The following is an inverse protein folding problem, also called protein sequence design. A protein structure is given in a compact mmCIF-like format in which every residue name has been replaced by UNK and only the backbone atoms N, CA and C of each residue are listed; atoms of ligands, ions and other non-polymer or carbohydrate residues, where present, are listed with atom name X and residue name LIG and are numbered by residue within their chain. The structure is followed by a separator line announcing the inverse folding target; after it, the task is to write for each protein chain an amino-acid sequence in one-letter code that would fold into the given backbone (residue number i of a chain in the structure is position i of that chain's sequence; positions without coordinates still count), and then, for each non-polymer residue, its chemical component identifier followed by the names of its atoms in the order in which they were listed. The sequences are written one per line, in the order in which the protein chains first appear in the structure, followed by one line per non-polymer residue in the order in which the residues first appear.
data_IF_584010767628
#
_entry.id   IF_584010767628
#
_cell.length_a   1.000
_cell.length_b   1.000
_cell.length_c   1.000
_cell.angle_alpha   90.00
_cell.angle_beta   90.00
_cell.angle_gamma   90.00
#
_symmetry.space_group_name_H-M   'P 1'
#
loop_
_entity.id
_entity.type
_entity.pdbx_description
1 polymer ?
#
# COMPACT_ATOMS: atom_id res chain seq x y z
N UNK A 1 27.66 73.57 -14.82
CA UNK A 1 26.13 73.07 -14.20
C UNK A 1 26.18 71.64 -13.92
N UNK A 2 26.56 71.59 -12.83
CA UNK A 2 26.65 70.36 -12.13
C UNK A 2 25.51 69.64 -11.57
N UNK A 3 24.36 68.59 -11.88
CA UNK A 3 23.62 67.69 -11.08
C UNK A 3 23.89 66.54 -10.76
N UNK A 4 23.84 66.19 -9.20
CA UNK A 4 24.34 65.29 -8.07
C UNK A 4 23.11 64.43 -8.29
N UNK A 5 23.31 63.11 -8.98
CA UNK A 5 22.85 61.89 -8.71
C UNK A 5 22.92 61.01 -7.44
N UNK A 6 22.68 61.22 -6.09
CA UNK A 6 23.04 60.56 -5.31
C UNK A 6 22.22 59.23 -5.20
N UNK A 7 23.60 58.29 -5.22
CA UNK A 7 21.84 56.37 -5.06
C UNK A 7 22.36 56.53 -3.29
N UNK A 8 20.37 56.19 -2.44
CA UNK A 8 20.72 55.97 -1.57
C UNK A 8 21.44 54.33 -1.59
N UNK A 9 22.18 54.27 -0.64
CA UNK A 9 22.64 52.53 0.15
C UNK A 9 21.43 52.32 1.40
N UNK A 10 20.43 51.80 0.41
CA UNK A 10 19.29 50.92 0.81
C UNK A 10 19.98 49.75 2.35
N UNK A 11 19.88 49.82 3.65
CA UNK A 11 20.62 49.19 4.66
C UNK A 11 19.18 48.30 4.46
N UNK A 12 19.54 47.28 4.59
CA UNK A 12 18.65 45.86 4.78
C UNK A 12 19.23 45.36 6.24
N UNK A 13 18.40 46.28 6.70
CA UNK A 13 18.03 45.90 8.43
C UNK A 13 17.68 44.33 8.24
N UNK A 14 18.42 43.25 8.96
CA UNK A 14 17.47 42.26 8.98
C UNK A 14 16.45 42.23 10.43
N UNK A 15 15.83 42.48 10.24
CA UNK A 15 14.80 42.44 11.23
C UNK A 15 14.77 40.99 11.53
N UNK A 16 15.40 40.69 12.37
CA UNK A 16 14.90 39.28 12.79
C UNK A 16 14.05 39.45 13.62
N UNK A 17 12.26 39.05 13.98
CA UNK A 17 11.64 38.93 14.85
C UNK A 17 12.29 38.09 16.30
N UNK A 18 12.50 39.10 17.26
CA UNK A 18 12.89 39.04 18.48
C UNK A 18 11.69 37.55 19.38
N UNK A 19 11.04 37.08 18.47
CA UNK A 19 9.75 36.30 19.08
C UNK A 19 10.30 35.40 20.39
N UNK A 20 11.62 35.32 20.36
CA UNK A 20 11.69 34.23 21.62
C UNK A 20 11.91 34.66 23.34
N UNK A 21 11.37 35.45 23.67
CA UNK A 21 11.02 36.41 24.73
C UNK A 21 9.67 36.22 24.99
N UNK A 22 9.15 35.05 24.99
CA UNK A 22 8.04 34.81 25.40
C UNK A 22 8.02 34.39 26.86
N UNK A 23 8.35 35.40 27.45
CA UNK A 23 8.61 35.19 29.16
C UNK A 23 7.53 35.41 29.89
N UNK A 24 6.27 35.44 29.51
CA UNK A 24 5.09 35.70 29.86
C UNK A 24 4.88 33.90 30.55
N UNK A 25 3.88 34.17 31.82
CA UNK A 25 3.49 32.99 32.13
C UNK A 25 2.57 32.55 31.34
N UNK A 26 2.42 30.93 31.55
CA UNK A 26 1.29 30.15 30.69
C UNK A 26 0.11 30.35 30.87
N UNK A 27 -0.50 30.42 30.23
CA UNK A 27 -1.92 30.53 30.00
C UNK A 27 -3.04 29.82 29.68
N UNK A 28 -3.89 29.21 30.67
CA UNK A 28 -4.81 28.01 30.70
C UNK A 28 -6.36 28.62 30.61
N UNK A 29 -7.08 27.75 29.78
CA UNK A 29 -8.12 27.48 29.36
C UNK A 29 -9.07 26.45 29.36
N UNK A 30 -10.00 26.50 29.63
CA UNK A 30 -11.36 25.38 29.73
C UNK A 30 -11.96 25.53 28.45
N UNK A 31 -11.98 24.52 27.74
CA UNK A 31 -12.48 24.48 26.33
C UNK A 31 -13.97 23.41 26.50
N UNK A 32 -15.25 23.65 25.87
CA UNK A 32 -15.95 22.94 26.20
C UNK A 32 -16.91 22.69 24.92
N UNK A 33 -17.24 21.21 24.54
CA UNK A 33 -18.40 21.27 23.66
C UNK A 33 -20.03 21.50 24.08
N UNK A 34 -20.40 22.16 23.27
CA UNK A 34 -21.92 22.80 23.45
C UNK A 34 -23.06 22.07 22.78
N UNK A 35 -23.12 21.39 22.34
CA UNK A 35 -24.12 20.95 21.19
C UNK A 35 -24.36 19.48 21.74
N UNK A 36 -24.01 19.04 22.84
CA UNK A 36 -23.95 17.61 23.36
C UNK A 36 -23.95 17.47 24.95
N UNK A 37 -24.87 16.75 25.70
CA UNK A 37 -24.75 17.21 26.87
C UNK A 37 -23.87 16.06 27.79
N UNK A 38 -23.04 14.90 27.15
CA UNK A 38 -21.77 14.41 27.10
C UNK A 38 -20.40 15.45 26.53
N UNK A 39 -20.70 16.45 26.13
CA UNK A 39 -19.72 17.53 26.01
C UNK A 39 -18.19 17.06 26.11
N UNK A 40 -17.41 16.91 25.30
CA UNK A 40 -15.98 16.33 25.32
C UNK A 40 -15.18 18.11 26.45
N UNK A 41 -14.38 17.99 27.07
CA UNK A 41 -14.13 18.79 27.70
C UNK A 41 -12.73 18.58 27.35
N UNK A 42 -11.63 20.39 27.37
CA UNK A 42 -10.56 20.29 26.98
C UNK A 42 -9.81 21.17 27.94
N UNK A 43 -8.51 21.14 28.35
CA UNK A 43 -7.88 21.54 29.02
C UNK A 43 -6.55 22.64 27.76
N UNK A 44 -6.87 23.48 27.19
CA UNK A 44 -6.12 24.45 26.56
C UNK A 44 -4.69 25.21 26.93
N UNK A 45 -3.82 24.52 27.19
CA UNK A 45 -2.33 25.29 27.30
C UNK A 45 -1.66 26.59 26.55
N UNK A 46 -1.79 27.67 26.97
CA UNK A 46 -0.99 28.41 25.56
C UNK A 46 0.23 28.46 26.48
N UNK A 47 1.74 29.22 25.47
CA UNK A 47 2.51 29.68 25.54
C UNK A 47 2.58 31.50 26.46
N UNK A 48 1.36 31.79 25.98
CA UNK A 48 0.79 33.11 26.91
C UNK A 48 -0.80 33.63 25.88
N UNK A 49 -1.17 34.84 26.72
CA UNK A 49 -2.47 35.23 26.66
C UNK A 49 -2.84 35.85 24.98
N UNK A 50 -1.65 35.83 24.35
CA UNK A 50 -1.06 36.63 23.06
C UNK A 50 -1.64 35.67 22.07
N UNK A 51 -0.90 34.44 22.32
CA UNK A 51 -1.19 33.27 21.38
C UNK A 51 -2.19 32.82 21.77
N UNK A 52 -2.88 32.35 22.78
CA UNK A 52 -4.61 32.28 23.19
C UNK A 52 -5.63 32.62 22.15
N UNK A 53 -5.23 34.58 22.36
CA UNK A 53 -5.99 35.37 21.23
C UNK A 53 -5.94 35.23 20.26
N UNK A 54 -4.77 35.13 19.49
CA UNK A 54 -4.35 35.11 18.13
C UNK A 54 -5.18 33.50 17.81
N UNK A 55 -4.79 32.40 18.47
CA UNK A 55 -5.54 31.46 18.06
C UNK A 55 -7.01 31.01 18.08
N UNK A 56 -7.66 31.39 19.03
CA UNK A 56 -9.06 32.39 18.77
C UNK A 56 -9.68 33.31 17.87
N UNK A 57 -8.57 33.97 17.44
CA UNK A 57 -8.86 35.15 16.41
C UNK A 57 -8.99 34.16 14.78
N UNK A 58 -8.44 33.41 14.73
CA UNK A 58 -8.08 32.69 13.46
C UNK A 58 -9.35 31.43 13.53
N UNK A 59 -9.74 30.99 14.80
CA UNK A 59 -10.70 30.06 14.58
C UNK A 59 -11.74 30.78 14.27
N UNK A 60 -12.15 31.82 14.69
CA UNK A 60 -13.11 32.09 14.38
C UNK A 60 -12.86 33.01 12.69
N UNK A 61 -12.16 33.25 12.12
CA UNK A 61 -12.15 33.58 10.93
C UNK A 61 -12.43 32.57 9.76
N UNK A 62 -12.07 31.22 10.72
CA UNK A 62 -11.91 30.03 9.70
C UNK A 62 -12.82 28.88 9.92
N UNK A 63 -13.32 28.96 11.16
CA UNK A 63 -14.49 28.45 11.78
C UNK A 63 -15.60 29.65 12.37
N UNK A 64 -16.02 29.93 11.23
CA UNK A 64 -17.68 31.28 11.89
C UNK A 64 -18.17 30.70 12.95
N UNK A 65 -18.69 29.48 13.00
CA UNK A 65 -19.36 28.65 14.01
C UNK A 65 -19.06 27.89 14.86
N UNK A 66 -17.74 27.80 14.58
CA UNK A 66 -17.20 27.08 15.74
C UNK A 66 -17.37 27.06 16.84
N UNK A 67 -17.94 28.35 17.72
CA UNK A 67 -18.14 28.65 18.90
C UNK A 67 -18.04 29.80 19.72
N UNK A 68 -18.30 30.13 20.74
CA UNK A 68 -18.11 31.60 21.46
C UNK A 68 -17.50 31.62 22.71
N UNK A 69 -16.46 32.50 23.00
CA UNK A 69 -15.60 32.59 23.92
C UNK A 69 -15.92 33.42 24.79
N UNK A 70 -16.41 32.83 25.73
CA UNK A 70 -17.94 33.17 26.93
C UNK A 70 -16.81 34.22 28.15
N UNK A 71 -15.88 33.73 28.48
CA UNK A 71 -15.08 34.42 29.45
C UNK A 71 -13.34 34.34 28.73
N UNK A 72 -12.32 35.09 29.52
CA UNK A 72 -10.93 34.92 28.72
C UNK A 72 -10.26 33.10 28.99
N UNK A 73 -10.57 32.90 29.88
CA UNK A 73 -10.09 30.75 30.07
C UNK A 73 -11.69 30.03 29.87
N UNK A 74 -12.44 30.63 29.18
CA UNK A 74 -13.49 29.60 28.81
C UNK A 74 -14.09 30.06 27.47
N UNK A 75 -13.53 28.75 26.62
CA UNK A 75 -13.97 28.42 25.24
C UNK A 75 -15.49 27.58 25.34
N UNK A 76 -16.30 28.12 24.59
CA UNK A 76 -17.47 26.94 23.71
C UNK A 76 -17.60 26.85 22.75
N UNK A 77 -17.78 25.53 22.08
CA UNK A 77 -17.37 25.35 21.05
C UNK A 77 -18.65 24.08 20.56
N UNK A 78 -18.59 24.34 19.37
CA UNK A 78 -20.10 22.94 18.48
C UNK A 78 -18.92 22.47 17.44
N UNK A 79 -19.25 21.19 17.25
CA UNK A 79 -18.76 19.69 16.56
C UNK A 79 -17.78 19.31 17.34
N UNK A 80 -17.36 18.09 16.98
CA UNK A 80 -16.45 17.17 17.21
C UNK A 80 -14.84 17.29 16.84
N UNK A 81 -14.17 17.08 18.16
CA UNK A 81 -12.70 16.96 17.79
C UNK A 81 -12.12 18.64 17.59
N UNK A 82 -12.74 19.86 18.04
CA UNK A 82 -12.81 21.06 17.60
C UNK A 82 -10.83 21.25 17.94
N UNK A 83 -10.37 20.99 18.85
CA UNK A 83 -8.92 21.50 18.86
C UNK A 83 -8.02 20.55 18.34
N UNK A 84 -8.52 19.51 18.66
CA UNK A 84 -7.23 18.36 17.43
C UNK A 84 -7.57 19.18 15.73
N UNK A 85 -9.13 19.45 15.17
CA UNK A 85 -8.72 20.19 14.10
C UNK A 85 -7.61 21.43 13.68
N UNK A 86 -8.39 21.87 15.00
CA UNK A 86 -7.33 23.31 14.90
C UNK A 86 -5.56 22.84 15.12
N UNK A 87 -5.34 21.75 15.16
CA UNK A 87 -4.11 21.42 15.73
C UNK A 87 -3.12 20.97 14.32
N UNK A 88 -4.50 20.33 13.59
CA UNK A 88 -3.71 19.36 12.54
C UNK A 88 -4.08 20.44 11.23
N UNK A 89 -4.55 21.77 11.23
CA UNK A 89 -4.86 22.64 9.87
C UNK A 89 -3.89 23.13 9.81
N UNK A 90 -3.35 23.36 8.71
CA UNK A 90 -1.75 24.17 7.78
C UNK A 90 -2.56 25.30 8.70
N UNK A 91 -3.63 26.33 8.54
CA UNK A 91 -3.59 27.52 8.52
C UNK A 91 -3.13 28.25 10.33
N UNK A 92 -3.04 27.11 11.34
CA UNK A 92 -2.26 26.90 12.35
C UNK A 92 -0.89 26.64 12.79
N UNK A 93 -0.39 26.13 11.08
CA UNK A 93 1.01 25.84 11.22
C UNK A 93 1.90 26.42 12.50
N UNK A 94 2.34 27.82 12.38
CA UNK A 94 2.82 28.69 13.03
C UNK A 94 2.71 28.92 14.46
N UNK A 95 1.21 27.78 14.94
CA UNK A 95 0.79 28.04 16.26
C UNK A 95 1.01 26.77 16.86
N UNK A 96 1.09 25.46 16.30
CA UNK A 96 1.26 24.48 16.62
C UNK A 96 2.53 24.22 17.69
N UNK A 97 3.42 25.20 17.89
CA UNK A 97 4.38 24.63 18.80
C UNK A 97 4.13 25.58 20.41
N UNK A 98 3.49 26.13 19.95
CA UNK A 98 2.83 27.42 20.79
C UNK A 98 1.55 27.64 22.08
N UNK A 99 0.91 26.38 21.39
CA UNK A 99 0.04 25.70 22.69
C UNK A 99 -0.33 24.36 22.53
N UNK A 100 -1.00 23.63 22.99
CA UNK A 100 -1.43 21.99 23.41
C UNK A 100 -2.94 22.01 23.94
N UNK A 101 -3.44 20.77 23.76
CA UNK A 101 -4.43 20.52 24.21
C UNK A 101 -4.39 18.95 25.38
N UNK A 102 -5.38 19.05 26.12
CA UNK A 102 -5.57 17.35 26.82
C UNK A 102 -7.00 17.32 26.73
N UNK A 103 -7.21 16.42 26.80
CA UNK A 103 -9.18 16.22 26.93
C UNK A 103 -9.12 15.54 28.21
N UNK A 104 -10.08 16.31 29.28
CA UNK A 104 -10.54 16.04 30.37
C UNK A 104 -11.46 15.35 30.19
N UNK A 105 -11.81 14.13 30.82
CA UNK A 105 -12.68 13.21 30.95
C UNK A 105 -14.14 13.32 30.20
N UNK A 106 -14.97 12.64 29.47
CA UNK A 106 -16.48 12.44 29.11
C UNK A 106 -16.47 11.16 30.57
N UNK A 107 -17.60 11.76 31.12
CA UNK A 107 -18.19 10.81 32.26
C UNK A 107 -18.39 9.65 32.58
N UNK A 108 -17.86 8.61 31.22
CA UNK A 108 -17.84 7.55 31.24
C UNK A 108 -16.92 6.82 31.61
N UNK A 109 -15.29 7.21 31.65
CA UNK A 109 -14.27 6.58 31.24
C UNK A 109 -12.94 7.16 32.13
N UNK A 110 -13.67 8.10 32.70
CA UNK A 110 -12.14 8.78 33.35
C UNK A 110 -11.60 8.18 34.48
N UNK A 111 -10.24 6.81 34.30
CA UNK A 111 -9.21 6.67 34.77
C UNK A 111 -8.76 7.05 36.09
N UNK A 112 -9.68 8.06 36.86
CA UNK A 112 -9.33 9.26 37.98
C UNK A 112 -7.97 9.98 37.71
N UNK A 113 -7.74 10.65 36.91
CA UNK A 113 -6.91 11.70 36.24
C UNK A 113 -8.04 12.75 36.72
N UNK A 114 -7.31 13.29 38.11
CA UNK A 114 -8.28 14.64 39.31
C UNK A 114 -8.66 15.24 37.99
N UNK A 115 -10.00 16.25 38.40
CA UNK A 115 -10.29 17.60 37.69
C UNK A 115 -9.29 18.48 37.83
N UNK A 116 -7.83 18.81 37.10
CA UNK A 116 -6.98 19.99 36.93
C UNK A 116 -7.90 21.18 36.97
N UNK A 117 -7.82 21.70 38.51
CA UNK A 117 -8.28 22.64 39.03
C UNK A 117 -7.15 23.92 38.22
N UNK A 118 -7.35 24.78 37.27
CA UNK A 118 -6.67 25.31 36.69
C UNK A 118 -6.57 26.63 37.77
N UNK A 119 -5.24 27.69 37.73
CA UNK A 119 -5.35 28.49 38.12
C UNK A 119 -6.14 29.56 37.97
N UNK A 120 -7.09 30.45 38.21
CA UNK A 120 -7.72 31.54 38.08
C UNK A 120 -6.69 32.63 37.52
N UNK A 121 -6.91 33.04 36.04
CA UNK A 121 -5.89 33.97 35.47
C UNK A 121 -6.74 35.02 35.23
N UNK A 122 -6.31 36.54 35.35
CA UNK A 122 -6.96 37.73 34.56
C UNK A 122 -6.48 37.31 33.18
N UNK A 123 -7.46 38.47 32.33
CA UNK A 123 -7.08 38.79 30.57
C UNK A 123 -6.02 38.94 30.14
N UNK A 124 -5.17 38.91 31.26
CA UNK A 124 -3.27 39.21 30.95
C UNK A 124 -2.54 37.74 30.89
N UNK A 125 -3.62 36.90 32.09
CA UNK A 125 -2.65 35.42 32.29
C UNK A 125 -2.09 35.72 33.57
N UNK A 126 -2.02 36.81 35.01
CA UNK A 126 -1.75 36.56 35.81
C UNK A 126 -2.69 36.03 36.84
N UNK A 127 -1.68 34.93 37.79
CA UNK A 127 -3.02 34.87 38.74
C UNK A 127 -3.28 35.42 39.95
N UNK A 128 -4.90 35.33 39.26
CA UNK A 128 -5.80 36.25 40.62
C UNK A 128 -6.03 35.89 42.07
N UNK A 129 -5.03 35.12 42.46
CA UNK A 129 -5.28 34.51 43.81
C UNK A 129 -4.42 34.87 45.17
N UNK A 130 -3.27 35.19 44.65
CA UNK A 130 -1.51 35.50 45.15
C UNK A 130 -1.62 36.60 46.18
N UNK A 131 -2.57 37.45 46.11
CA UNK A 131 -2.18 38.95 46.50
C UNK A 131 -2.36 39.20 47.96
N UNK A 132 -2.89 38.32 48.87
CA UNK A 132 -2.91 38.53 49.82
C UNK A 132 -1.81 38.82 51.13
N UNK A 133 -1.43 40.49 51.34
CA UNK A 133 -0.64 40.72 51.80
C UNK A 133 -1.36 40.68 53.53
N UNK A 134 -1.01 39.45 54.07
CA UNK A 134 -1.76 39.42 55.81
C UNK A 134 -0.49 38.65 56.75
N UNK A 135 0.28 40.04 57.24
CA UNK A 135 1.20 39.33 58.40
C UNK A 135 0.19 38.35 59.27
N UNK A 136 0.53 36.77 59.13
CA UNK A 136 0.29 35.89 59.88
C UNK A 136 0.09 34.55 59.83
N UNK A 137 0.56 34.34 58.30
CA UNK A 137 0.45 32.75 57.84
C UNK A 137 1.75 32.40 57.18
N UNK A 138 2.40 32.70 57.71
CA UNK A 138 4.37 32.42 56.67
C UNK A 138 4.28 30.88 56.64
N UNK A 139 3.88 30.04 57.50
CA UNK A 139 3.89 28.63 57.35
C UNK A 139 3.03 28.04 56.46
N UNK A 140 2.05 28.48 56.43
CA UNK A 140 0.97 27.56 55.37
C UNK A 140 1.79 28.04 53.91
N UNK A 141 1.67 29.45 53.92
CA UNK A 141 1.98 29.92 52.55
C UNK A 141 3.47 29.01 52.09
N UNK A 142 4.27 29.18 53.51
CA UNK A 142 5.52 28.31 52.68
C UNK A 142 5.34 26.79 52.17
N UNK A 143 4.64 26.22 52.85
CA UNK A 143 4.30 24.83 52.58
C UNK A 143 3.60 24.98 51.14
N UNK A 144 2.36 25.76 51.12
CA UNK A 144 2.16 25.88 49.73
C UNK A 144 2.85 26.11 48.66
N UNK A 145 3.71 27.12 48.55
CA UNK A 145 4.43 27.48 47.59
C UNK A 145 5.85 26.11 47.16
N UNK A 146 6.24 25.41 48.24
CA UNK A 146 7.07 24.48 48.57
C UNK A 146 6.18 23.05 47.98
N UNK A 147 5.43 23.03 48.25
CA UNK A 147 4.19 22.18 47.11
C UNK A 147 4.20 22.26 45.65
N UNK A 148 3.88 23.56 45.50
CA UNK A 148 3.99 24.06 43.84
C UNK A 148 4.93 24.21 43.26
N UNK A 149 6.16 24.14 44.03
CA UNK A 149 7.38 24.43 43.31
C UNK A 149 7.76 22.76 43.12
N UNK A 150 6.99 21.40 44.31
CA UNK A 150 7.13 20.02 43.59
C UNK A 150 6.61 20.26 42.18
N UNK A 151 5.09 20.44 42.71
CA UNK A 151 4.52 20.38 41.44
C UNK A 151 4.88 20.71 39.85
N UNK A 152 5.46 21.99 40.06
CA UNK A 152 6.48 22.40 38.64
C UNK A 152 7.28 21.43 38.51
N UNK A 153 8.26 21.10 39.64
CA UNK A 153 9.53 20.29 38.94
C UNK A 153 9.10 18.57 38.51
N UNK A 154 7.43 18.17 39.05
CA UNK A 154 6.95 17.09 38.47
C UNK A 154 6.31 17.21 37.19
N UNK A 155 5.89 18.44 36.89
CA UNK A 155 5.53 18.82 36.02
C UNK A 155 6.39 18.98 34.57
N UNK A 156 7.82 19.75 34.92
CA UNK A 156 9.23 19.85 34.08
C UNK A 156 9.43 17.99 34.02
N UNK A 157 9.53 17.30 34.35
CA UNK A 157 9.70 15.70 34.57
C UNK A 157 9.00 15.58 33.54
N UNK A 158 7.59 15.74 34.17
CA UNK A 158 6.94 14.74 32.52
C UNK A 158 6.31 15.61 30.84
N UNK A 159 7.09 16.54 31.13
CA UNK A 159 7.54 17.72 29.79
C UNK A 159 8.67 16.45 29.16
N UNK A 160 9.36 16.80 30.20
CA UNK A 160 10.86 15.84 29.83
C UNK A 160 10.47 14.60 29.13
N UNK A 161 9.93 13.73 29.46
CA UNK A 161 9.78 12.11 29.58
C UNK A 161 8.52 11.88 28.07
N UNK A 162 7.62 13.03 27.88
CA UNK A 162 6.93 13.50 27.17
C UNK A 162 7.77 13.80 25.29
N UNK A 163 8.68 14.74 25.64
CA UNK A 163 9.51 15.37 24.73
C UNK A 163 10.63 14.01 24.36
N UNK A 164 11.22 12.92 24.88
CA UNK A 164 11.82 12.12 25.00
C UNK A 164 10.84 10.88 24.06
N UNK A 165 9.89 10.62 24.47
CA UNK A 165 8.91 9.84 23.47
C UNK A 165 8.57 10.09 22.26
N UNK A 166 8.40 11.69 22.44
CA UNK A 166 8.12 11.85 20.99
C UNK A 166 8.94 12.25 20.13
N UNK A 167 10.79 11.78 20.33
CA UNK A 167 11.46 12.51 19.71
C UNK A 167 11.61 10.69 19.32
N UNK A 168 11.89 9.60 20.48
CA UNK A 168 11.51 7.81 20.31
C UNK A 168 10.79 7.74 18.72
N UNK A 169 9.32 8.58 18.87
CA UNK A 169 8.16 8.34 17.91
C UNK A 169 8.73 8.41 16.90
N UNK A 170 9.27 10.07 16.75
CA UNK A 170 9.63 10.64 15.44
C UNK A 170 10.79 9.31 14.87
N UNK A 171 11.92 8.84 15.42
CA UNK A 171 13.19 8.09 15.06
C UNK A 171 11.94 6.77 14.48
N UNK A 172 10.89 6.51 15.21
CA UNK A 172 10.13 5.07 14.95
C UNK A 172 9.19 5.48 13.28
N UNK A 173 9.02 6.28 13.12
CA UNK A 173 8.35 7.19 11.84
C UNK A 173 9.39 6.90 10.40
N UNK A 174 10.96 7.45 10.65
CA UNK A 174 11.65 7.79 9.99
C UNK A 174 12.07 6.25 9.57
N UNK A 175 12.35 5.39 10.23
CA UNK A 175 12.32 3.75 10.15
C UNK A 175 11.22 2.84 9.26
N UNK A 176 10.07 3.35 9.42
CA UNK A 176 8.66 2.89 8.87
C UNK A 176 8.77 3.71 7.18
N UNK A 177 9.39 4.26 7.38
CA UNK A 177 9.16 5.17 6.24
C UNK A 177 10.32 4.69 5.47
N UNK A 178 11.20 4.50 5.50
CA UNK A 178 12.40 3.56 5.03
C UNK A 178 11.91 2.30 4.26
N UNK A 179 11.54 1.55 5.45
CA UNK A 179 10.90 0.33 5.13
C UNK A 179 9.59 0.22 3.86
N UNK A 180 8.34 1.05 4.47
CA UNK A 180 7.83 1.58 2.87
C UNK A 180 8.26 2.14 1.81
N UNK A 181 9.72 2.72 1.63
CA UNK A 181 10.45 2.93 0.52
C UNK A 181 10.66 1.52 -0.03
N UNK A 182 11.75 0.74 0.33
CA UNK A 182 11.96 -0.56 0.17
C UNK A 182 10.80 -1.87 -0.51
N UNK A 183 9.87 -1.78 0.70
CA UNK A 183 8.95 -2.62 0.27
C UNK A 183 8.34 -1.60 -1.41
N UNK A 184 8.02 -0.75 -1.12
CA UNK A 184 7.61 0.00 -2.82
C UNK A 184 8.91 -0.12 -3.82
N UNK A 185 10.05 -0.16 -3.38
CA UNK A 185 11.22 -0.68 -4.70
C UNK A 185 11.08 -2.15 -5.16
N UNK A 186 10.68 -2.95 -3.81
CA UNK A 186 11.00 -4.57 -4.20
C UNK A 186 9.46 -4.61 -4.95
N UNK A 187 8.58 -4.43 -4.42
CA UNK A 187 7.01 -4.36 -5.65
C UNK A 187 7.04 -3.90 -6.64
N UNK A 188 7.86 -2.86 -7.09
CA UNK A 188 7.98 -2.00 -8.11
C UNK A 188 9.10 -3.29 -9.14
N UNK A 189 10.13 -3.89 -8.76
CA UNK A 189 10.85 -4.45 -9.30
C UNK A 189 10.37 -6.23 -9.58
N UNK A 190 9.49 -6.75 -8.56
CA UNK A 190 8.20 -7.75 -9.49
C UNK A 190 7.65 -7.29 -9.94
N UNK A 191 6.89 -6.42 -10.32
CA UNK A 191 5.80 -5.86 -11.03
C UNK A 191 6.56 -5.82 -12.80
N UNK A 192 7.67 -5.46 -12.31
CA UNK A 192 8.93 -5.17 -13.37
C UNK A 192 9.49 -6.62 -14.35
N UNK A 193 9.63 -7.38 -13.13
CA UNK A 193 9.93 -8.59 -13.13
C UNK A 193 8.41 -10.00 -13.72
N UNK A 194 7.48 -9.00 -13.56
CA UNK A 194 6.22 -10.16 -13.95
C UNK A 194 6.05 -9.61 -15.25
N UNK A 195 6.16 -8.49 -15.41
CA UNK A 195 5.82 -7.82 -17.35
C UNK A 195 6.76 -8.41 -18.10
N UNK A 196 8.20 -8.66 -17.75
CA UNK A 196 8.94 -8.86 -18.69
C UNK A 196 8.97 -10.53 -18.86
N UNK A 197 8.67 -11.16 -17.87
CA UNK A 197 8.11 -12.62 -17.64
C UNK A 197 7.12 -12.97 -18.87
N UNK A 198 6.38 -12.41 -18.64
CA UNK A 198 4.87 -11.93 -19.82
C UNK A 198 5.48 -11.82 -21.25
N UNK A 199 5.91 -10.95 -21.21
CA UNK A 199 6.40 -10.68 -22.31
C UNK A 199 7.23 -11.83 -23.12
N UNK A 200 8.40 -12.42 -22.73
CA UNK A 200 9.11 -13.26 -23.20
C UNK A 200 7.69 -14.76 -23.00
N UNK A 201 7.06 -15.00 -22.27
CA UNK A 201 6.20 -16.31 -22.93
C UNK A 201 5.05 -15.65 -23.81
N UNK A 202 5.13 -14.85 -24.50
CA UNK A 202 4.20 -14.37 -25.69
C UNK A 202 5.09 -14.71 -26.77
N UNK A 203 6.43 -13.94 -26.86
CA UNK A 203 7.39 -14.22 -27.19
C UNK A 203 7.09 -16.12 -27.95
N UNK A 204 7.73 -17.00 -26.61
CA UNK A 204 7.39 -18.53 -26.44
C UNK A 204 6.22 -18.70 -27.60
N UNK A 205 5.09 -18.02 -26.94
CA UNK A 205 3.67 -18.77 -27.58
C UNK A 205 4.07 -18.61 -29.07
N UNK A 206 4.54 -16.84 -29.44
CA UNK A 206 4.15 -16.94 -30.86
C UNK A 206 4.95 -17.55 -31.73
N UNK A 207 6.39 -18.00 -31.48
CA UNK A 207 7.29 -18.87 -32.12
C UNK A 207 6.88 -20.14 -31.94
N UNK A 208 6.08 -20.86 -30.88
CA UNK A 208 5.57 -22.24 -30.97
C UNK A 208 4.49 -22.21 -31.88
N UNK A 209 3.62 -21.20 -32.19
CA UNK A 209 2.46 -20.71 -32.91
C UNK A 209 3.29 -21.25 -34.21
N UNK A 210 3.88 -20.55 -34.78
CA UNK A 210 4.95 -20.56 -36.01
C UNK A 210 5.47 -21.44 -36.26
N UNK A 211 6.00 -22.30 -35.54
CA UNK A 211 6.63 -24.06 -35.28
C UNK A 211 5.25 -24.43 -35.68
N UNK A 212 4.21 -24.94 -35.03
CA UNK A 212 2.59 -25.81 -35.46
C UNK A 212 2.40 -25.52 -36.67
N UNK A 213 2.06 -23.77 -37.21
CA UNK A 213 2.37 -23.89 -38.68
C UNK A 213 2.88 -24.01 -39.08
N UNK A 214 4.45 -24.25 -39.44
CA UNK A 214 4.99 -24.71 -40.04
C UNK A 214 5.10 -26.04 -40.69
N UNK A 215 4.90 -26.95 -39.31
CA UNK A 215 4.50 -28.56 -39.31
C UNK A 215 3.25 -28.69 -40.00
N UNK A 216 2.20 -28.12 -39.89
CA UNK A 216 0.83 -27.89 -40.47
C UNK A 216 1.00 -27.63 -41.96
N UNK A 217 1.65 -27.30 -42.58
CA UNK A 217 1.93 -26.46 -43.51
C UNK A 217 3.44 -27.94 -44.66
N UNK A 218 3.99 -28.50 -43.66
CA UNK A 218 4.79 -29.32 -44.04
C UNK A 218 3.80 -31.12 -44.44
N UNK A 219 3.12 -30.93 -43.31
CA UNK A 219 2.01 -32.31 -43.57
C UNK A 219 0.89 -32.19 -44.96
N UNK A 220 0.62 -30.99 -45.31
CA UNK A 220 0.07 -30.57 -46.63
C UNK A 220 0.61 -31.17 -47.63
N UNK A 221 1.94 -30.47 -47.43
CA UNK A 221 2.76 -30.52 -48.98
C UNK A 221 2.85 -31.95 -49.17
N UNK A 222 3.21 -33.17 -47.77
CA UNK A 222 3.44 -34.12 -47.64
C UNK A 222 2.31 -34.94 -48.34
N UNK A 223 1.25 -34.81 -47.74
CA UNK A 223 -0.23 -35.14 -48.38
C UNK A 223 -0.37 -35.15 -49.96
N UNK A 224 0.15 -33.76 -50.51
CA UNK A 224 -0.16 -33.66 -51.79
C UNK A 224 0.72 -34.36 -52.79
N UNK A 225 1.80 -34.31 -52.02
CA UNK A 225 3.20 -35.23 -52.63
C UNK A 225 2.60 -36.65 -52.75
N UNK A 226 2.08 -37.08 -52.04
CA UNK A 226 1.60 -38.48 -51.88
C UNK A 226 0.37 -38.86 -53.06
N UNK A 227 -0.25 -37.45 -52.90
CA UNK A 227 -1.70 -38.01 -53.81
C UNK A 227 -0.82 -37.77 -55.34
N UNK A 228 0.14 -36.85 -55.28
CA UNK A 228 0.94 -36.76 -57.17
C UNK A 228 1.36 -38.08 -57.64
N UNK A 229 2.37 -38.95 -56.49
CA UNK A 229 3.56 -40.22 -56.95
C UNK A 229 1.96 -41.91 -56.78
N UNK A 230 0.66 -41.67 -56.22
CA UNK A 230 -0.26 -41.97 -56.49
C UNK A 230 -0.90 -41.98 -58.07
N UNK A 231 -0.92 -40.78 -57.61
CA UNK A 231 -1.58 -40.48 -59.37
C UNK A 231 -0.65 -41.06 -60.79
N UNK A 232 0.74 -40.71 -60.55
CA UNK A 232 1.44 -41.06 -61.36
C UNK A 232 2.01 -42.92 -61.40
N UNK A 233 1.59 -43.31 -60.26
CA UNK A 233 1.55 -44.89 -60.01
C UNK A 233 0.41 -45.69 -60.47
N UNK A 234 -0.73 -44.73 -60.69
CA UNK A 234 -2.17 -45.33 -61.77
C UNK A 234 -1.77 -45.17 -63.14
N UNK A 235 -0.81 -44.38 -63.39
CA UNK A 235 -1.04 -43.77 -64.60
C UNK A 235 -0.63 -44.70 -65.31
N UNK A 236 1.35 -45.13 -64.81
CA UNK A 236 2.03 -45.70 -65.21
C UNK A 236 1.39 -47.39 -65.07
N UNK A 237 0.97 -47.75 -64.34
CA UNK A 237 0.11 -49.02 -63.94
C UNK A 237 -1.23 -49.09 -65.57
N UNK A 238 -1.44 -47.86 -65.89
CA UNK A 238 -2.99 -47.84 -66.69
C UNK A 238 -1.84 -48.23 -67.97
N UNK A 239 -1.11 -47.06 -68.07
CA UNK A 239 -0.21 -47.65 -69.47
C UNK A 239 0.56 -49.32 -69.56
N UNK A 240 1.39 -49.34 -68.68
CA UNK A 240 1.62 -51.24 -68.60
C UNK A 240 0.11 -52.00 -68.84
N UNK A 241 -0.53 -51.81 -68.60
CA UNK A 241 -1.92 -52.47 -68.41
C UNK A 241 -2.04 -52.81 -70.46
N UNK A 242 -2.33 -51.48 -70.51
CA UNK A 242 -2.47 -51.31 -72.41
C UNK A 242 -1.40 -52.05 -73.25
N UNK A 243 0.16 -51.82 -72.79
CA UNK A 243 1.28 -52.34 -73.30
C UNK A 243 0.83 -53.92 -73.13
N UNK A 244 0.43 -54.11 -72.11
CA UNK A 244 0.96 -55.80 -71.97
C UNK A 244 -0.73 -55.94 -72.84
N UNK A 245 -2.24 -55.96 -73.46
CA UNK A 245 -2.70 -55.99 -74.15
C UNK A 245 -2.43 -56.16 -75.08
N UNK A 246 -1.50 -54.74 -75.50
CA UNK A 246 -0.65 -54.79 -77.34
C UNK A 246 0.02 -56.10 -77.59
N UNK A 247 0.73 -56.40 -76.61
CA UNK A 247 1.64 -57.85 -76.24
C UNK A 247 0.81 -58.70 -76.40
N UNK A 248 -0.06 -59.20 -76.03
CA UNK A 248 -1.16 -60.07 -75.95
C UNK A 248 -1.65 -60.24 -77.64
N UNK A 249 -1.98 -59.27 -77.83
CA UNK A 249 -2.72 -59.30 -79.17
C UNK A 249 -1.18 -59.14 -80.45
N UNK A 250 -0.45 -59.04 -80.31
CA UNK A 250 0.64 -59.19 -81.30
C UNK A 250 1.22 -60.66 -81.27
N UNK A 251 1.51 -61.49 -79.98
CA UNK A 251 1.89 -62.65 -79.77
C UNK A 251 0.60 -63.69 -80.51
N UNK A 252 -0.66 -63.26 -80.39
CA UNK A 252 -2.04 -63.95 -80.99
C UNK A 252 -1.59 -64.11 -82.13
N UNK A 253 -1.16 -62.87 -82.90
CA UNK A 253 -0.86 -62.87 -84.17
C UNK A 253 0.32 -64.05 -85.19
N UNK A 254 1.53 -64.25 -84.16
CA UNK A 254 2.68 -64.76 -84.62
C UNK A 254 2.69 -66.72 -83.55
N UNK A 255 1.78 -66.72 -82.94
CA UNK A 255 2.01 -68.09 -82.15
C UNK A 255 0.23 -68.66 -82.94
N UNK A 256 0.71 -69.60 -83.91
CA UNK A 256 -0.12 -70.81 -83.92
C UNK A 256 0.44 -71.99 -83.43
N UNK A 257 0.09 -72.60 -82.29
CA UNK A 257 0.02 -74.01 -81.79
C UNK A 257 1.18 -74.51 -81.38
N UNK A 258 0.85 -74.28 -79.82
CA UNK A 258 1.35 -75.13 -78.57
C UNK A 258 0.06 -75.38 -77.64
N UNK A 259 -0.44 -76.20 -77.31
CA UNK A 259 -1.79 -76.82 -76.03
C UNK A 259 -0.59 -76.75 -74.91
N UNK A 260 -0.67 -76.77 -73.65
CA UNK A 260 -0.23 -77.17 -72.48
C UNK A 260 -0.89 -76.92 -71.46
N UNK A 261 -1.26 -78.20 -70.87
CA UNK A 261 -2.22 -78.00 -69.95
C UNK A 261 -2.28 -77.14 -68.63
N UNK A 262 -3.38 -76.90 -68.41
CA UNK A 262 -4.17 -76.84 -67.06
C UNK A 262 -3.14 -77.99 -65.44
N UNK A 263 -2.95 -77.32 -64.60
CA UNK A 263 -2.86 -78.49 -63.62
C UNK A 263 -2.57 -76.81 -62.25
N UNK A 264 -3.88 -77.50 -61.22
CA UNK A 264 -4.07 -76.82 -60.40
C UNK A 264 -2.97 -77.18 -59.12
N UNK A 265 -2.37 -76.20 -58.15
CA UNK A 265 -2.07 -76.41 -56.93
C UNK A 265 -1.99 -75.43 -56.37
N UNK A 266 -2.71 -75.36 -55.13
CA UNK A 266 -3.12 -74.46 -54.16
C UNK A 266 -1.88 -74.51 -53.33
N UNK A 267 -1.63 -74.11 -53.47
CA UNK A 267 -0.31 -73.73 -52.23
C UNK A 267 -0.50 -72.45 -50.87
N UNK A 268 -1.48 -73.02 -50.22
CA UNK A 268 -1.51 -71.71 -49.05
C UNK A 268 -0.54 -71.77 -48.61
N UNK A 269 0.03 -70.47 -48.43
CA UNK A 269 1.20 -70.02 -47.71
C UNK A 269 0.85 -69.49 -46.17
N UNK A 270 0.76 -70.32 -45.38
CA UNK A 270 1.09 -70.12 -43.96
C UNK A 270 2.23 -69.28 -43.26
N UNK A 271 2.21 -68.35 -43.28
CA UNK A 271 2.98 -66.91 -42.96
C UNK A 271 3.10 -66.75 -41.36
N UNK A 272 3.82 -67.84 -40.49
CA UNK A 272 3.97 -67.28 -38.89
C UNK A 272 4.42 -66.13 -38.66
N UNK A 273 3.66 -65.14 -39.18
CA UNK A 273 4.01 -63.85 -38.26
C UNK A 273 2.53 -62.80 -37.80
N UNK A 274 2.94 -63.25 -35.84
CA UNK A 274 2.22 -63.19 -34.86
C UNK A 274 1.82 -61.40 -35.39
N UNK A 275 0.45 -61.11 -36.16
CA UNK A 275 -0.44 -59.93 -35.88
C UNK A 275 -0.49 -59.72 -34.35
N UNK A 276 0.22 -58.87 -34.07
CA UNK A 276 -0.40 -58.66 -32.76
C UNK A 276 -1.18 -57.23 -32.83
N UNK A 277 -2.58 -57.73 -32.58
CA UNK A 277 -3.50 -56.52 -33.05
C UNK A 277 -3.71 -55.07 -32.85
N UNK A 278 -3.99 -54.11 -33.32
CA UNK A 278 -3.83 -53.12 -33.22
C UNK A 278 -4.08 -52.22 -31.72
N UNK A 279 -3.55 -51.72 -30.75
CA UNK A 279 -3.85 -51.23 -29.67
C UNK A 279 -5.54 -50.27 -29.72
N UNK A 280 -6.51 -51.50 -29.35
CA UNK A 280 -7.53 -50.47 -28.89
C UNK A 280 -7.15 -49.07 -28.01
N UNK A 281 -8.03 -48.07 -28.32
CA UNK A 281 -7.83 -46.85 -27.54
C UNK A 281 -9.32 -47.51 -26.27
N UNK A 282 -8.30 -48.03 -25.18
CA UNK A 282 -8.90 -48.40 -23.63
C UNK A 282 -9.94 -46.64 -23.35
N UNK A 283 -10.73 -46.08 -22.97
CA UNK A 283 -11.58 -45.12 -22.86
C UNK A 283 -10.41 -44.54 -21.67
N UNK A 284 -9.27 -43.60 -22.10
CA UNK A 284 -8.44 -42.66 -21.06
C UNK A 284 -9.18 -41.23 -21.04
N UNK A 285 -10.02 -41.46 -20.12
CA UNK A 285 -10.27 -39.78 -19.71
C UNK A 285 -9.39 -39.12 -19.39
N UNK A 286 -8.20 -38.38 -19.40
CA UNK A 286 -7.47 -37.81 -19.25
C UNK A 286 -8.01 -36.75 -18.24
N UNK A 287 -8.06 -37.71 -17.09
CA UNK A 287 -8.36 -37.34 -15.43
C UNK A 287 -6.95 -36.34 -15.33
N UNK A 288 -7.51 -35.17 -15.28
CA UNK A 288 -5.92 -34.20 -15.12
C UNK A 288 -5.38 -34.23 -14.19
N UNK A 289 -3.70 -34.31 -14.34
CA UNK A 289 -2.77 -33.99 -13.51
C UNK A 289 -3.29 -32.42 -12.56
N UNK A 290 -3.88 -32.89 -11.32
CA UNK A 290 -3.55 -31.90 -10.54
C UNK A 290 -2.12 -32.21 -10.06
N UNK A 291 -1.17 -31.36 -10.55
CA UNK A 291 0.22 -31.16 -9.80
C UNK A 291 -0.47 -30.37 -8.50
N UNK A 292 -0.96 -31.33 -7.33
CA UNK A 292 -1.14 -31.10 -5.83
C UNK A 292 0.13 -30.29 -5.58
N UNK A 293 0.14 -29.17 -5.31
CA UNK A 293 1.45 -28.18 -4.45
C UNK A 293 1.69 -29.12 -3.34
N UNK A 294 3.03 -29.44 -3.27
CA UNK A 294 3.09 -30.13 -1.85
C UNK A 294 3.14 -28.26 -0.87
N UNK A 295 2.20 -27.98 0.02
CA UNK A 295 2.31 -27.43 0.71
C UNK A 295 3.20 -27.79 1.60
N UNK A 296 4.55 -26.39 1.86
CA UNK A 296 5.13 -25.89 2.62
C UNK A 296 4.37 -26.29 3.74
N UNK A 297 5.01 -27.58 4.77
CA UNK A 297 4.19 -27.49 6.05
C UNK A 297 5.47 -26.61 6.83
N UNK A 298 5.35 -25.32 7.55
CA UNK A 298 5.87 -23.76 8.27
C UNK A 298 5.43 -24.53 9.31
N UNK A 299 6.21 -25.08 10.10
CA UNK A 299 6.57 -25.80 11.38
C UNK A 299 5.36 -24.39 12.39
N UNK A 300 5.17 -25.41 12.86
CA UNK A 300 4.34 -24.24 14.41
C UNK A 300 5.01 -23.59 15.46
N UNK A 301 5.07 -22.48 15.36
CA UNK A 301 5.36 -21.28 16.55
C UNK A 301 4.03 -21.80 17.64
N UNK A 302 4.87 -22.34 18.51
CA UNK A 302 3.86 -21.82 20.10
C UNK A 302 3.79 -20.51 20.83
N UNK A 303 3.34 -20.44 20.53
CA UNK A 303 3.18 -19.12 21.96
C UNK A 303 2.90 -19.41 23.54
N UNK A 304 4.09 -19.48 24.03
CA UNK A 304 3.50 -20.26 25.41
C UNK A 304 2.66 -18.86 26.12
N UNK A 305 1.69 -19.20 26.94
CA UNK A 305 1.26 -17.98 27.74
C UNK A 305 0.95 -18.47 29.02
N UNK A 306 1.52 -18.02 29.68
CA UNK A 306 0.87 -18.28 31.27
C UNK A 306 2.28 -18.58 32.37
N UNK A 307 2.40 -17.78 33.22
CA UNK A 307 2.25 -18.13 34.83
C UNK A 307 3.56 -18.23 35.77
N UNK A 308 3.55 -16.48 36.17
CA UNK A 308 3.81 -16.66 37.42
C UNK A 308 4.15 -14.93 37.83
#
# INVERSE_FOLDING_TARGET
MASNEQNPTGSLGEDQPNDMQANGPLFYAYARRTDSHWASRYLLTFTSVAIANEWWSLVQQEYPDAGVRTSPQLFSFHGDKFPQKTANDKKFEHLTTKWFYSQIGDSDRTDGRMQDVIPVQDGEGNVLGGGGSGSGGGEAMEKMMQKMQELMEGNASQIKTLAETQSKNNERFERMETLVEENATQIKALTEGDSANREHMKEVMQEHRDQLKALADGQAASAEWLQQALEQSTKASSEMSKELKRQRQQNKSQGGTAAVNETAAETRVDCPHDVHPPPRKIDKTIVGYDYGQKSVTGAKEKPAVNGK
#
